data_IF_395218255155
#
_entry.id   IF_395218255155
#
_cell.length_a   1.000
_cell.length_b   1.000
_cell.length_c   1.000
_cell.angle_alpha   90.00
_cell.angle_beta   90.00
_cell.angle_gamma   90.00
#
_symmetry.space_group_name_H-M   'P 1'
#
loop_
_entity.id
_entity.type
_entity.pdbx_description
1 polymer ?
#
# COMPACT_ATOMS: atom_id res chain seq x y z
N UNK A 1 5.41 -14.06 -12.68
CA UNK A 1 4.92 -13.45 -11.37
C UNK A 1 5.08 -14.01 -10.33
N UNK A 2 4.90 -15.13 -9.58
CA UNK A 2 4.66 -15.65 -8.52
C UNK A 2 6.49 -16.02 -7.92
N UNK A 3 7.08 -15.89 -8.82
CA UNK A 3 8.19 -16.00 -8.68
C UNK A 3 8.92 -14.99 -7.91
N UNK A 4 8.36 -13.44 -8.71
CA UNK A 4 8.86 -12.37 -8.26
C UNK A 4 8.52 -12.05 -7.47
N UNK A 5 7.43 -12.16 -7.23
CA UNK A 5 6.64 -12.13 -5.11
C UNK A 5 7.58 -13.15 -4.36
N UNK A 6 7.86 -14.01 -4.50
CA UNK A 6 8.77 -14.84 -3.59
C UNK A 6 9.88 -13.96 -3.51
N UNK A 7 10.31 -13.42 -4.44
CA UNK A 7 12.07 -12.72 -4.49
C UNK A 7 11.90 -11.39 -3.65
N UNK A 8 10.54 -10.46 -4.47
CA UNK A 8 10.68 -9.47 -3.35
C UNK A 8 10.43 -9.68 -2.00
N UNK A 9 9.65 -10.27 -1.67
CA UNK A 9 9.00 -10.96 -0.06
C UNK A 9 10.27 -11.10 0.39
N UNK A 10 11.51 -12.12 -0.13
CA UNK A 10 12.54 -11.69 0.39
C UNK A 10 13.66 -10.74 0.86
N UNK A 11 13.28 -10.09 -0.41
CA UNK A 11 14.55 -9.15 0.01
C UNK A 11 13.68 -7.92 0.77
N UNK A 12 11.96 -7.72 0.82
CA UNK A 12 11.45 -6.82 1.55
C UNK A 12 11.56 -6.81 2.87
N UNK A 13 12.60 -8.92 3.79
CA UNK A 13 12.59 -9.21 5.27
C UNK A 13 13.49 -8.08 5.59
N UNK A 14 14.25 -7.57 5.15
CA UNK A 14 15.83 -6.68 5.52
C UNK A 14 16.06 -5.16 4.34
N UNK A 15 14.75 -5.28 3.85
CA UNK A 15 14.78 -3.58 3.16
C UNK A 15 15.03 -2.60 4.28
N UNK A 16 15.22 -2.12 4.38
CA UNK A 16 14.58 -0.35 4.88
C UNK A 16 14.46 0.97 3.83
N UNK A 17 14.31 0.94 2.29
CA UNK A 17 13.67 1.94 1.55
C UNK A 17 12.82 0.91 1.13
N UNK A 18 11.71 1.15 1.90
CA UNK A 18 10.56 0.21 0.80
C UNK A 18 9.74 1.28 0.33
N UNK A 19 9.64 2.52 -0.04
CA UNK A 19 9.14 3.24 -1.32
C UNK A 19 9.73 3.20 -2.41
N UNK A 20 10.98 2.61 -2.07
CA UNK A 20 11.76 2.42 -3.55
C UNK A 20 11.33 1.10 -4.02
N UNK A 21 11.63 -0.37 -3.23
CA UNK A 21 11.21 -1.23 -3.26
C UNK A 21 9.99 -1.50 -3.73
N UNK A 22 9.04 -0.92 -3.71
CA UNK A 22 7.68 -0.60 -4.67
C UNK A 22 8.10 -0.06 -6.00
N UNK A 23 8.84 0.91 -6.07
CA UNK A 23 8.82 1.02 -7.66
C UNK A 23 9.91 0.04 -8.46
N UNK A 24 11.11 -0.42 -7.73
CA UNK A 24 11.47 -1.61 -8.29
C UNK A 24 10.70 -3.00 -8.63
N UNK A 25 9.89 -3.26 -7.75
CA UNK A 25 9.25 -4.46 -8.25
C UNK A 25 8.30 -4.27 -9.16
N UNK A 26 7.67 -2.69 -9.25
CA UNK A 26 6.85 -2.72 -10.63
C UNK A 26 7.40 -2.57 -11.42
N UNK A 27 8.78 -1.91 -11.60
CA UNK A 27 9.64 -1.66 -13.00
C UNK A 27 10.07 -3.26 -13.80
N UNK A 28 10.39 -4.50 -12.45
CA UNK A 28 10.77 -5.49 -12.85
C UNK A 28 9.93 -6.72 -13.25
N UNK A 29 8.00 -5.82 -13.49
CA UNK A 29 6.77 -6.62 -13.81
C UNK A 29 7.33 -6.46 -15.66
N UNK A 30 7.01 -7.38 -15.93
CA UNK A 30 6.32 -7.18 -17.28
C UNK A 30 4.94 -6.53 -17.92
N UNK A 31 5.35 -6.04 -18.93
CA UNK A 31 3.93 -4.92 -19.35
C UNK A 31 2.48 -6.16 -19.38
N UNK A 32 3.04 -7.11 -19.67
CA UNK A 32 1.98 -8.18 -19.38
C UNK A 32 1.09 -8.24 -18.64
N UNK A 33 2.36 -8.50 -17.83
CA UNK A 33 1.68 -8.85 -16.43
C UNK A 33 1.53 -7.51 -15.56
N UNK A 34 1.69 -6.21 -16.21
CA UNK A 34 1.11 -4.89 -14.97
C UNK A 34 -0.46 -5.05 -15.97
N UNK A 35 -0.54 -5.33 -16.75
CA UNK A 35 -1.77 -5.04 -17.58
C UNK A 35 -2.97 -6.16 -17.38
N UNK A 36 -2.54 -7.32 -17.39
CA UNK A 36 -2.98 -8.36 -16.87
C UNK A 36 -3.28 -8.49 -15.56
N UNK A 37 -2.69 -7.60 -14.57
CA UNK A 37 -2.75 -8.24 -13.19
C UNK A 37 -3.10 -6.68 -12.62
N UNK A 38 -3.44 -5.27 -13.31
CA UNK A 38 -3.48 -4.00 -13.01
C UNK A 38 -2.43 -3.63 -12.31
N UNK A 39 -1.41 -3.98 -12.07
CA UNK A 39 -0.12 -3.47 -10.74
C UNK A 39 0.47 -2.05 -11.62
N UNK A 40 -0.05 -1.42 -11.09
CA UNK A 40 -0.04 0.04 -11.36
C UNK A 40 0.29 1.12 -10.17
N UNK A 41 1.06 1.57 -9.88
CA UNK A 41 1.38 2.24 -8.11
C UNK A 41 1.36 3.44 -8.53
N UNK A 42 0.25 4.10 -7.73
CA UNK A 42 -0.05 6.07 -7.57
C UNK A 42 0.96 6.31 -7.00
N UNK A 43 1.15 7.56 -7.67
CA UNK A 43 2.74 7.74 -7.22
C UNK A 43 2.24 9.17 -6.19
N UNK A 44 2.83 8.91 -5.03
CA UNK A 44 2.47 10.19 -3.83
C UNK A 44 1.87 11.54 -4.31
N UNK A 45 2.84 11.97 -5.29
CA UNK A 45 1.86 13.65 -5.78
C UNK A 45 0.34 13.40 -6.06
N UNK A 46 0.69 12.03 -6.54
CA UNK A 46 -1.01 12.07 -7.13
C UNK A 46 -1.89 12.00 -6.03
N UNK A 47 -1.48 11.18 -5.74
CA UNK A 47 -2.64 10.97 -4.22
C UNK A 47 -2.92 11.79 -3.13
N UNK A 48 -1.51 12.95 -3.00
CA UNK A 48 -1.97 14.07 -2.31
C UNK A 48 -3.00 14.63 -3.17
N UNK A 49 -3.34 14.74 -3.69
CA UNK A 49 -4.02 15.77 -4.66
C UNK A 49 -5.46 15.65 -5.17
N UNK A 50 -5.37 13.80 -5.09
CA UNK A 50 -6.20 13.24 -5.32
C UNK A 50 -7.24 12.84 -3.70
N UNK A 51 -6.59 12.62 -2.69
CA UNK A 51 -7.37 12.30 -1.39
C UNK A 51 -6.85 13.92 -0.47
N UNK A 52 -7.98 14.81 -0.61
CA UNK A 52 -8.08 15.67 0.43
C UNK A 52 -9.57 15.69 0.92
N UNK A 53 -9.15 15.57 2.61
CA UNK A 53 -10.75 15.79 3.20
C UNK A 53 -11.36 17.40 3.71
N UNK A 54 -12.37 17.80 3.39
CA UNK A 54 -12.62 18.61 3.78
C UNK A 54 -12.17 19.33 5.21
N UNK A 55 -12.20 20.51 5.39
CA UNK A 55 -11.17 21.32 6.38
C UNK A 55 -12.34 20.90 8.22
N UNK A 56 -13.56 20.52 8.02
CA UNK A 56 -13.96 20.25 9.65
C UNK A 56 -14.13 18.79 8.99
N UNK A 57 -13.95 17.82 8.51
CA UNK A 57 -13.81 16.54 8.76
C UNK A 57 -13.19 15.30 9.50
N UNK A 58 -13.94 15.45 10.60
CA UNK A 58 -12.70 14.19 11.42
C UNK A 58 -12.78 13.13 10.94
N UNK A 59 -11.32 12.60 10.38
CA UNK A 59 -10.70 11.70 10.16
C UNK A 59 -10.77 10.20 11.48
N UNK A 60 -10.95 10.94 12.38
CA UNK A 60 -10.52 9.97 13.44
C UNK A 60 -11.93 9.30 13.85
N UNK A 61 -12.98 9.41 13.28
CA UNK A 61 -14.33 8.68 13.58
C UNK A 61 -14.43 7.99 12.16
N UNK A 62 -13.81 8.32 11.37
CA UNK A 62 -14.16 7.91 10.16
C UNK A 62 -13.12 6.68 9.11
N UNK A 63 -14.07 5.52 8.53
CA UNK A 63 -13.78 4.39 8.02
C UNK A 63 -12.74 4.93 6.49
N UNK A 64 -11.50 4.67 6.07
CA UNK A 64 -11.08 4.91 4.97
C UNK A 64 -10.93 3.25 4.53
N UNK A 65 -11.37 2.62 2.98
CA UNK A 65 -11.03 1.78 2.82
C UNK A 65 -10.33 1.44 1.23
N UNK A 66 -9.59 0.67 1.08
CA UNK A 66 -8.70 0.70 -0.57
C UNK A 66 -8.95 -0.47 -0.81
N UNK A 67 -9.84 -1.15 -1.77
CA UNK A 67 -10.40 -2.47 -2.03
C UNK A 67 -9.07 -2.81 -3.06
N UNK A 68 -7.71 -1.95 -3.61
CA UNK A 68 -6.76 -2.21 -4.28
C UNK A 68 -5.40 -1.65 -3.99
N UNK A 69 -5.20 -2.10 -3.04
CA UNK A 69 -4.21 -1.16 -2.08
C UNK A 69 -2.56 -0.50 -2.63
N UNK A 70 -1.95 -1.73 -3.62
CA UNK A 70 -0.74 -1.85 -4.32
C UNK A 70 0.03 -1.73 -3.24
N UNK A 71 0.81 -1.09 -3.34
CA UNK A 71 1.97 -0.09 -2.68
C UNK A 71 1.78 0.17 -1.50
N UNK A 72 0.51 0.64 -1.44
CA UNK A 72 0.17 0.93 0.11
C UNK A 72 0.35 2.99 0.04
N UNK A 73 0.22 3.53 -0.97
CA UNK A 73 0.37 4.96 -1.00
C UNK A 73 -1.01 5.52 -0.55
N UNK A 74 -2.02 5.19 -1.34
CA UNK A 74 -3.60 5.88 -0.27
C UNK A 74 -3.59 5.36 1.12
N UNK A 75 -3.28 4.21 1.56
CA UNK A 75 -3.39 3.72 2.76
C UNK A 75 -2.17 4.74 3.95
N UNK A 76 -1.11 4.80 3.30
CA UNK A 76 0.18 6.03 3.99
C UNK A 76 -0.61 7.29 4.09
N UNK A 77 -1.52 7.79 3.13
CA UNK A 77 -1.76 9.18 2.96
C UNK A 77 -2.93 9.45 4.12
N UNK A 78 -3.84 8.48 4.27
CA UNK A 78 -4.48 8.25 5.40
C UNK A 78 -4.71 8.46 6.45
N UNK A 79 -3.32 7.68 6.96
CA UNK A 79 -2.92 7.73 8.04
C UNK A 79 -2.21 9.03 8.46
N UNK A 80 -1.69 9.88 7.19
CA UNK A 80 -1.28 11.31 7.41
C UNK A 80 -2.21 12.35 7.59
N UNK A 81 -3.95 12.07 7.44
CA UNK A 81 -4.94 12.84 7.40
C UNK A 81 -5.39 12.32 8.69
N UNK A 82 -4.89 11.62 9.41
CA UNK A 82 -5.67 11.39 11.00
C UNK A 82 -6.42 10.31 11.23
N UNK A 83 -6.75 9.82 9.66
CA UNK A 83 -7.47 8.22 10.12
C UNK A 83 -6.36 7.03 11.47
N UNK A 84 -7.23 6.69 12.02
CA UNK A 84 -6.78 5.31 12.63
C UNK A 84 -6.91 3.81 12.14
N UNK A 85 -5.68 3.13 12.77
CA UNK A 85 -4.86 2.30 11.75
C UNK A 85 -6.44 1.30 12.23
N UNK A 86 -6.86 1.24 12.99
CA UNK A 86 -8.36 0.32 13.22
C UNK A 86 -9.51 0.79 12.21
N UNK A 87 -9.25 1.51 11.86
CA UNK A 87 -10.20 2.11 10.93
C UNK A 87 -9.44 2.29 9.56
N UNK A 88 -8.84 1.67 9.38
CA UNK A 88 -8.40 1.09 8.04
C UNK A 88 -8.68 -0.13 7.12
N UNK A 89 -9.23 -0.04 6.16
CA UNK A 89 -8.93 -1.28 5.77
C UNK A 89 -8.36 -1.71 4.48
N UNK A 90 -7.86 -2.81 3.44
CA UNK A 90 -6.98 -2.66 2.38
C UNK A 90 -7.21 -3.82 2.09
N UNK A 91 -7.34 -4.07 0.74
CA UNK A 91 -7.30 -5.60 -0.19
C UNK A 91 -6.74 -5.24 -1.13
N UNK A 92 -5.84 -6.47 -1.77
CA UNK A 92 -5.25 -6.64 -2.71
C UNK A 92 -4.67 -8.03 -3.10
N UNK A 93 -5.02 -8.94 -4.54
CA UNK A 93 -4.83 -9.85 -5.07
C UNK A 93 -3.21 -9.96 -4.83
N UNK A 94 -2.02 -8.74 -4.82
CA UNK A 94 -0.67 -9.36 -4.66
C UNK A 94 -0.39 -9.50 -3.32
N UNK A 95 0.11 -10.39 -3.13
CA UNK A 95 0.91 -10.91 -1.98
C UNK A 95 2.32 -9.91 -1.13
N UNK A 96 2.96 -10.03 -2.43
CA UNK A 96 4.01 -8.70 -2.06
C UNK A 96 3.30 -6.97 -1.72
N UNK A 97 2.26 -6.56 -2.63
CA UNK A 97 2.01 -5.37 -2.28
C UNK A 97 1.06 -5.23 -0.90
N UNK A 98 0.63 -6.09 -0.37
CA UNK A 98 -0.31 -6.23 0.84
C UNK A 98 0.78 -6.41 2.30
N UNK A 99 1.88 -7.21 2.07
CA UNK A 99 3.18 -7.06 2.81
C UNK A 99 3.95 -5.80 2.42
N UNK A 100 4.33 -5.25 1.74
CA UNK A 100 5.16 -3.92 1.48
C UNK A 100 4.12 -2.79 2.28
N UNK A 101 2.75 -2.78 1.96
CA UNK A 101 2.11 -1.98 2.44
C UNK A 101 1.70 -2.25 4.73
N UNK A 102 1.89 -3.53 4.61
CA UNK A 102 2.01 -3.36 6.04
C UNK A 102 3.56 -3.00 6.99
N UNK A 103 4.49 -3.43 6.09
CA UNK A 103 5.91 -3.42 6.54
C UNK A 103 5.88 -1.91 6.46
N UNK A 104 5.35 -1.03 5.39
CA UNK A 104 5.53 0.77 5.53
C UNK A 104 4.87 1.05 6.70
N UNK A 105 3.45 0.69 7.21
CA UNK A 105 2.75 1.07 8.06
C UNK A 105 3.53 1.07 9.86
N UNK A 106 4.51 -0.50 9.39
CA UNK A 106 5.02 -0.46 10.88
C UNK A 106 6.26 0.34 11.19
N UNK A 107 6.67 0.40 9.77
CA UNK A 107 8.23 0.78 9.83
C UNK A 107 8.22 2.40 10.63
N UNK A 108 6.81 2.79 9.66
CA UNK A 108 6.65 4.45 9.98
C UNK A 108 6.02 5.02 11.10
N UNK A 109 5.08 4.12 11.20
CA UNK A 109 4.30 5.13 12.78
C UNK A 109 4.20 3.46 13.77
N UNK A 110 5.22 2.32 13.92
CA UNK A 110 5.34 1.44 15.09
C UNK A 110 3.77 0.72 15.16
N UNK A 111 3.03 0.49 14.24
CA UNK A 111 1.51 0.05 14.59
C UNK A 111 1.46 -0.69 13.43
N UNK A 112 0.74 -2.14 14.28
CA UNK A 112 0.12 -2.78 13.28
C UNK A 112 -1.04 -2.82 12.46
N UNK A 113 -0.92 -3.49 11.22
CA UNK A 113 -2.65 -3.26 10.99
C UNK A 113 -3.00 -4.49 10.20
N UNK A 114 -4.13 -5.11 11.18
CA UNK A 114 -4.79 -6.16 11.08
C UNK A 114 -5.92 -6.39 9.57
N UNK A 115 -6.10 -5.18 9.32
CA UNK A 115 -7.42 -5.03 8.31
C UNK A 115 -6.65 -4.60 6.65
N UNK A 116 -5.56 -4.48 6.72
CA UNK A 116 -4.98 -4.71 5.14
C UNK A 116 -4.82 -6.42 4.97
N UNK A 117 -5.21 -6.85 4.01
CA UNK A 117 -5.44 -8.29 3.57
C UNK A 117 -5.33 -8.85 1.99
N UNK A 118 -4.94 -9.93 2.41
CA UNK A 118 -5.00 -10.14 0.55
C UNK A 118 -6.23 -11.50 0.51
N UNK A 119 -6.57 -10.69 -0.83
CA UNK A 119 -8.36 -11.25 -0.95
C UNK A 119 -8.18 -11.77 -2.88
N UNK A 120 -8.72 -12.35 -3.29
CA UNK A 120 -8.77 -13.02 -4.33
C UNK A 120 -9.76 -12.28 -5.27
#
# INVERSE_FOLDING_TARGET
HQELILKYLKILENSSDLEKLGSYYEEELSNTTRNLEGIYYTPNRIVEQLFTLPKDFDATQAIFCDPAVGSGNFIMHALKLGFKVENIYGYDTDAFAVALTKKRIKERYRLDCPNIMQKD
#
